data_IF_159028836697
#
_entry.id   IF_159028836697
#
_cell.length_a   1.000
_cell.length_b   1.000
_cell.length_c   1.000
_cell.angle_alpha   90.00
_cell.angle_beta   90.00
_cell.angle_gamma   90.00
#
_symmetry.space_group_name_H-M   'P 1'
#
loop_
_entity.id
_entity.type
_entity.pdbx_description
1 polymer ?
#
# COMPACT_ATOMS: atom_id res chain seq x y z
N UNK A 1 18.95 1.77 -3.90
CA UNK A 1 17.92 1.80 -5.01
C UNK A 1 18.74 2.27 -6.37
N UNK A 2 18.48 1.45 -7.46
CA UNK A 2 19.08 1.84 -8.99
C UNK A 2 18.23 3.26 -9.09
N UNK A 3 18.59 3.15 -10.32
CA UNK A 3 17.76 4.51 -11.05
C UNK A 3 16.47 4.26 -11.06
N UNK A 4 16.89 2.80 -12.26
CA UNK A 4 15.02 1.97 -12.87
C UNK A 4 14.05 1.89 -11.83
N UNK A 5 14.35 1.57 -10.55
CA UNK A 5 13.56 1.33 -9.26
C UNK A 5 12.99 2.83 -9.07
N UNK A 6 13.93 3.70 -8.51
CA UNK A 6 13.71 4.82 -8.34
C UNK A 6 12.68 5.63 -9.22
N UNK A 7 12.68 5.39 -10.49
CA UNK A 7 11.66 5.81 -11.73
C UNK A 7 10.47 4.98 -11.81
N UNK A 8 10.62 4.13 -11.32
CA UNK A 8 9.23 2.92 -11.15
C UNK A 8 8.56 3.33 -9.96
N UNK A 9 8.88 3.73 -8.95
CA UNK A 9 7.92 4.73 -7.72
C UNK A 9 7.62 5.51 -7.95
N UNK A 10 8.48 6.60 -9.06
CA UNK A 10 7.93 7.99 -8.76
C UNK A 10 6.66 7.57 -10.15
N UNK A 11 7.10 7.32 -10.96
CA UNK A 11 5.91 6.64 -12.04
C UNK A 11 4.54 6.37 -11.77
N UNK A 12 4.83 5.25 -10.63
CA UNK A 12 3.28 4.73 -9.54
C UNK A 12 2.76 5.47 -9.26
N UNK A 13 3.69 6.59 -8.15
CA UNK A 13 3.02 7.31 -7.37
C UNK A 13 2.11 8.34 -8.32
N UNK A 14 2.83 8.70 -8.99
CA UNK A 14 2.83 9.85 -10.05
C UNK A 14 0.71 9.45 -10.43
N UNK A 15 1.68 8.12 -11.46
CA UNK A 15 -0.18 8.02 -11.36
C UNK A 15 -1.19 7.66 -10.91
N UNK A 16 -1.01 6.55 -9.41
CA UNK A 16 -1.61 6.34 -8.29
C UNK A 16 -2.32 8.07 -7.68
N UNK A 17 -1.85 8.96 -7.99
CA UNK A 17 -1.98 10.41 -7.54
C UNK A 17 -3.01 10.70 -8.18
N UNK A 18 -2.91 10.65 -9.74
CA UNK A 18 -3.74 11.05 -10.25
C UNK A 18 -5.31 10.31 -10.90
N UNK A 19 -5.13 8.60 -10.26
CA UNK A 19 -6.20 7.83 -10.72
C UNK A 19 -7.10 7.49 -8.91
N UNK A 20 -6.62 7.76 -8.18
CA UNK A 20 -7.35 7.57 -6.62
C UNK A 20 -6.78 8.84 -5.81
N UNK A 21 -8.25 8.86 -5.46
CA UNK A 21 -8.37 10.31 -3.94
C UNK A 21 -8.08 9.38 -2.66
N UNK A 22 -7.27 10.18 -1.93
CA UNK A 22 -7.14 9.44 -0.36
C UNK A 22 -7.98 8.87 -0.09
N UNK A 23 -8.80 9.44 -0.26
CA UNK A 23 -10.45 8.67 0.39
C UNK A 23 -10.72 7.07 -0.45
N UNK A 24 -10.53 7.27 -1.28
CA UNK A 24 -10.86 5.94 -1.97
C UNK A 24 -9.94 4.71 -1.81
N UNK A 25 -8.65 5.25 -1.80
CA UNK A 25 -7.50 4.35 -1.08
C UNK A 25 -7.92 3.85 0.04
N UNK A 26 -7.86 4.52 0.92
CA UNK A 26 -8.66 4.29 2.49
C UNK A 26 -9.60 3.15 2.78
N UNK A 27 -10.77 3.67 2.12
CA UNK A 27 -12.11 2.89 1.57
C UNK A 27 -11.62 1.17 1.52
N UNK A 28 -10.81 1.42 0.22
CA UNK A 28 -9.91 -0.13 -0.65
C UNK A 28 -9.31 -0.74 0.45
N UNK A 29 -8.41 0.36 1.04
CA UNK A 29 -7.62 -0.73 2.05
C UNK A 29 -8.05 -1.46 3.33
N UNK A 30 -8.92 -0.23 3.84
CA UNK A 30 -9.61 -0.92 4.70
C UNK A 30 -10.89 -1.70 4.83
N UNK A 31 -11.53 -1.59 3.64
CA UNK A 31 -13.13 -2.58 3.31
C UNK A 31 -13.27 -3.13 4.49
N UNK A 32 -14.11 -2.32 5.52
CA UNK A 32 -14.55 -2.97 6.87
C UNK A 32 -13.91 -3.33 7.57
N UNK A 33 -12.40 -3.31 7.46
CA UNK A 33 -11.73 -3.40 8.40
C UNK A 33 -10.86 -3.13 9.49
N UNK A 34 -10.10 -3.16 9.89
CA UNK A 34 -9.40 -2.43 11.25
C UNK A 34 -8.08 -1.45 11.06
N UNK A 35 -7.74 -0.65 11.33
CA UNK A 35 -6.44 -0.28 11.85
C UNK A 35 -5.31 -0.80 11.38
N UNK A 36 -5.33 -1.81 11.54
CA UNK A 36 -4.32 -3.01 10.99
C UNK A 36 -4.01 -2.83 10.16
N UNK A 37 -5.74 -2.97 9.29
CA UNK A 37 -4.78 -2.65 7.62
C UNK A 37 -4.35 -1.80 6.74
N UNK A 38 -4.82 -0.70 7.98
CA UNK A 38 -4.34 0.99 6.89
C UNK A 38 -2.53 0.68 7.74
N UNK A 39 -2.42 0.27 8.82
CA UNK A 39 -0.96 -0.04 9.56
C UNK A 39 -0.38 -0.43 8.37
N UNK A 40 -0.81 -2.07 7.71
CA UNK A 40 0.22 -2.92 6.85
C UNK A 40 -0.07 -2.24 5.28
N UNK A 41 -0.97 -1.51 5.25
CA UNK A 41 -0.84 -0.37 4.03
C UNK A 41 0.61 -0.09 3.98
N UNK A 42 0.35 0.91 4.80
CA UNK A 42 1.69 1.85 5.07
C UNK A 42 3.02 1.73 5.18
N UNK A 43 3.03 0.05 6.12
CA UNK A 43 4.14 -0.62 5.63
C UNK A 43 4.71 -1.08 3.80
N UNK A 44 4.04 -0.59 3.33
CA UNK A 44 3.98 -1.41 1.53
C UNK A 44 5.21 0.08 1.09
N UNK A 45 6.23 -0.17 1.55
CA UNK A 45 7.43 0.63 0.99
C UNK A 45 7.98 0.63 0.16
N UNK A 46 8.02 -1.01 -0.41
CA UNK A 46 8.87 -1.44 -1.74
C UNK A 46 10.00 -2.20 -1.31
N UNK A 47 10.48 -1.97 0.22
CA UNK A 47 11.24 -2.43 0.84
C UNK A 47 11.07 -3.52 1.94
N UNK A 48 9.81 -3.72 2.20
CA UNK A 48 9.82 -4.48 3.51
C UNK A 48 9.32 -5.60 2.92
N UNK A 49 9.38 -6.82 3.10
CA UNK A 49 8.63 -8.23 3.17
C UNK A 49 7.38 -8.21 3.40
N UNK A 50 6.48 -9.07 2.89
CA UNK A 50 5.28 -9.57 2.92
C UNK A 50 5.39 -10.14 4.64
N UNK A 51 5.97 -10.60 5.19
CA UNK A 51 5.78 -11.77 6.16
C UNK A 51 6.20 -10.34 7.38
N UNK A 52 7.09 -9.62 7.21
CA UNK A 52 7.45 -8.72 7.95
C UNK A 52 6.07 -7.43 8.41
N UNK A 53 5.37 -7.39 7.68
CA UNK A 53 4.90 -6.43 7.21
C UNK A 53 3.75 -7.43 8.09
N UNK A 54 2.75 -7.95 8.01
CA UNK A 54 1.99 -8.87 8.70
C UNK A 54 2.30 -9.18 10.36
N UNK A 55 3.44 -9.12 10.16
CA UNK A 55 4.12 -9.24 11.75
C UNK A 55 3.85 -8.00 12.64
N UNK A 56 4.08 -7.35 11.92
CA UNK A 56 4.19 -5.44 12.63
C UNK A 56 2.97 -4.89 12.55
N UNK A 57 1.56 -5.05 11.55
CA UNK A 57 0.41 -5.20 11.59
C UNK A 57 -0.18 -5.83 12.46
N UNK A 58 0.52 -7.08 12.76
CA UNK A 58 -0.63 -7.87 13.82
C UNK A 58 -1.58 -8.81 12.69
N UNK A 59 -1.60 -9.05 12.01
CA UNK A 59 -2.20 -9.53 10.94
C UNK A 59 -1.85 -10.95 10.44
N UNK A 60 -2.62 -11.85 10.37
CA UNK A 60 -2.15 -13.12 10.09
C UNK A 60 -1.22 -13.72 8.87
N UNK A 61 -0.55 -14.96 8.28
CA UNK A 61 -0.22 -15.15 7.52
C UNK A 61 -0.83 -15.16 6.31
N UNK A 62 -2.19 -15.84 6.60
CA UNK A 62 -3.39 -16.07 5.38
C UNK A 62 -3.96 -15.01 4.76
N UNK A 63 -4.95 -14.42 6.16
CA UNK A 63 -5.32 -12.62 5.73
C UNK A 63 -4.43 -12.03 5.23
N UNK A 64 -2.98 -11.50 5.27
CA UNK A 64 -2.30 -10.45 5.52
C UNK A 64 -2.03 -10.98 3.25
N UNK A 65 -2.14 -12.42 2.89
CA UNK A 65 -1.94 -12.66 1.56
C UNK A 65 -3.00 -12.68 0.49
N UNK A 66 -4.31 -12.40 1.34
CA UNK A 66 -5.74 -12.36 1.01
C UNK A 66 -5.63 -10.78 0.76
N UNK A 67 -5.31 -10.51 1.37
CA UNK A 67 -5.60 -8.67 1.55
C UNK A 67 -4.67 -7.71 0.65
N UNK A 68 -3.36 -8.37 0.60
CA UNK A 68 -2.54 -8.18 -0.14
C UNK A 68 -2.74 -8.24 -1.58
N UNK A 69 -2.84 -9.55 -1.94
CA UNK A 69 -3.36 -9.46 -3.51
C UNK A 69 -4.69 -8.95 -3.80
N UNK A 70 -5.96 -8.58 -2.87
CA UNK A 70 -6.88 -7.74 -3.40
C UNK A 70 -6.38 -5.81 -3.34
N UNK A 71 -5.52 -5.74 -2.69
CA UNK A 71 -5.14 -4.25 -3.07
C UNK A 71 -4.02 -4.25 -4.60
N UNK A 72 -3.49 -5.26 -4.83
CA UNK A 72 -2.69 -5.86 -6.12
C UNK A 72 -3.88 -5.90 -7.06
N UNK A 73 -4.97 -6.17 -7.14
CA UNK A 73 -5.86 -6.28 -8.12
C UNK A 73 -6.68 -4.98 -8.29
N UNK A 74 -6.66 -4.02 -7.24
CA UNK A 74 -7.21 -3.00 -7.17
C UNK A 74 -6.20 -1.57 -7.74
N UNK A 75 -5.33 -2.12 -8.20
CA UNK A 75 -3.90 -1.21 -8.36
C UNK A 75 -3.45 -0.59 -7.42
N UNK A 76 -3.66 -0.29 -5.96
CA UNK A 76 -3.04 0.77 -5.15
C UNK A 76 -1.91 -0.20 -4.73
N UNK A 77 -1.28 -0.96 -4.55
CA UNK A 77 0.01 -1.81 -4.38
C UNK A 77 0.82 -2.37 -5.84
N UNK A 78 1.94 -2.59 -5.66
CA UNK A 78 2.30 -3.25 -6.88
C UNK A 78 3.60 -3.91 -5.97
N UNK A 79 3.91 -4.98 -6.49
CA UNK A 79 5.02 -6.00 -6.36
C UNK A 79 6.42 -5.33 -6.97
N UNK A 80 7.56 -4.73 -6.55
CA UNK A 80 8.88 -4.37 -7.22
C UNK A 80 9.75 -5.71 -6.58
N UNK A 81 10.47 -5.73 -7.95
CA UNK A 81 11.89 -6.36 -8.59
C UNK A 81 12.20 -7.78 -7.80
N UNK A 82 12.81 -7.94 -7.76
CA UNK A 82 13.24 -10.02 -8.05
C UNK A 82 12.43 -10.75 -6.22
N UNK A 83 12.16 -9.95 -4.80
CA UNK A 83 11.99 -10.21 -3.83
C UNK A 83 10.20 -9.87 -4.08
N UNK A 84 9.55 -9.16 -4.74
CA UNK A 84 8.14 -9.12 -4.89
C UNK A 84 7.70 -8.14 -3.86
N UNK A 85 8.59 -7.33 -2.99
CA UNK A 85 8.26 -6.55 -2.38
C UNK A 85 6.98 -5.43 -2.66
N UNK A 86 6.25 -5.23 -1.92
CA UNK A 86 4.86 -4.76 -2.18
C UNK A 86 5.13 -3.41 -1.33
N UNK A 87 4.49 -2.50 -2.90
CA UNK A 87 4.65 -0.71 -2.69
C UNK A 87 3.26 -0.07 -3.31
N UNK A 88 3.08 0.41 -2.39
CA UNK A 88 1.87 1.51 -2.18
C UNK A 88 2.03 2.69 -3.51
N UNK A 89 0.57 2.60 -3.68
CA UNK A 89 0.87 3.85 -4.43
C UNK A 89 1.47 5.01 -3.92
N UNK A 90 0.70 5.65 -2.43
CA UNK A 90 1.21 6.59 -1.75
C UNK A 90 0.76 6.26 -0.50
N UNK A 91 1.45 6.94 0.81
CA UNK A 91 1.12 6.87 2.27
C UNK A 91 -0.18 7.27 2.62
N UNK A 92 -0.55 6.00 3.45
CA UNK A 92 -2.24 7.54 3.99
C UNK A 92 -1.71 7.64 5.34
N UNK A 93 -1.56 9.45 5.08
CA UNK A 93 -1.17 9.64 6.52
C UNK A 93 -2.30 10.41 7.07
N UNK A 94 -2.67 10.82 8.78
CA UNK A 94 -3.26 11.39 9.18
C UNK A 94 -3.59 13.05 8.42
N UNK A 95 -3.25 13.69 7.68
CA UNK A 95 -3.08 14.87 7.64
C UNK A 95 -3.64 14.58 5.93
N UNK A 96 -3.45 13.41 5.02
CA UNK A 96 -3.78 13.26 3.87
C UNK A 96 -5.33 12.59 4.17
N UNK A 97 -5.89 11.91 5.04
CA UNK A 97 -6.94 11.28 4.85
C UNK A 97 -7.66 12.70 5.52
N UNK A 98 -7.31 13.88 6.40
CA UNK A 98 -8.33 15.11 7.02
C UNK A 98 -8.28 15.60 5.95
N UNK A 99 -7.10 16.10 4.50
CA UNK A 99 -7.73 17.03 3.92
C UNK A 99 -8.76 16.31 2.74
N UNK A 100 -8.72 15.32 2.44
CA UNK A 100 -9.55 14.41 2.01
C UNK A 100 -11.33 14.32 2.51
N UNK A 101 -11.22 14.77 3.61
CA UNK A 101 -12.14 14.60 4.27
C UNK A 101 -12.98 16.03 4.05
N UNK A 102 -11.74 16.82 4.25
CA UNK A 102 -12.59 18.17 3.88
C UNK A 102 -13.11 18.97 2.80
#
# INVERSE_FOLDING_TARGET
MDMNESLLRAIFATIGRGAFAPVQVYRLVTHGGSDRQLAAYNLCDGNTPQADIAKRAKIDKGSMSRTLARWVEAGIVVRLGKDQFPLHVYPLSKETLKAAKE
#
